data_IF_243546222530
#
_entry.id   IF_243546222530
#
_cell.length_a   1.000
_cell.length_b   1.000
_cell.length_c   1.000
_cell.angle_alpha   90.00
_cell.angle_beta   90.00
_cell.angle_gamma   90.00
#
_symmetry.space_group_name_H-M   'P 1'
#
loop_
_entity.id
_entity.type
_entity.pdbx_description
1 polymer ?
#
# COMPACT_ATOMS: atom_id res chain seq x y z
N UNK A 1 0.59 -6.89 12.27
CA UNK A 1 1.14 -5.45 11.87
C UNK A 1 2.49 -5.37 13.46
N UNK A 2 3.84 -5.59 12.23
CA UNK A 2 5.18 -5.51 13.36
C UNK A 2 5.65 -3.96 12.67
N UNK A 3 5.22 -3.11 12.85
CA UNK A 3 5.78 -1.56 12.21
C UNK A 3 6.14 -0.79 13.15
N UNK A 4 6.68 -1.93 14.91
CA UNK A 4 6.88 -1.48 15.68
C UNK A 4 8.77 -0.81 15.59
N UNK A 5 9.55 -1.27 14.65
CA UNK A 5 11.20 -1.15 14.38
C UNK A 5 11.11 0.26 13.52
N UNK A 6 10.10 0.94 12.56
CA UNK A 6 10.36 2.21 11.90
C UNK A 6 9.79 3.14 12.30
N UNK A 7 10.74 4.17 11.76
CA UNK A 7 10.79 5.47 12.10
C UNK A 7 9.44 5.88 11.97
N UNK A 8 8.46 7.26 12.98
CA UNK A 8 7.60 7.55 13.21
C UNK A 8 6.94 8.10 11.52
N UNK A 9 8.20 8.74 10.78
CA UNK A 9 7.58 8.91 9.17
C UNK A 9 7.73 7.79 8.65
N UNK A 10 8.52 6.75 8.45
CA UNK A 10 8.33 5.60 7.31
C UNK A 10 6.53 4.75 7.94
N UNK A 11 6.02 4.73 9.49
CA UNK A 11 5.27 4.24 9.78
C UNK A 11 3.81 5.14 9.61
N UNK A 12 3.71 6.59 9.73
CA UNK A 12 3.04 7.75 8.67
C UNK A 12 2.58 7.53 7.53
N UNK A 13 3.92 7.18 6.28
CA UNK A 13 3.57 6.82 5.12
C UNK A 13 3.49 5.76 4.59
N UNK A 14 3.51 4.20 5.35
CA UNK A 14 2.77 3.02 5.61
C UNK A 14 1.49 2.82 5.67
N UNK A 15 1.46 4.12 6.73
CA UNK A 15 -0.31 4.22 7.06
C UNK A 15 -1.07 4.94 5.87
N UNK A 16 -0.44 6.09 5.00
CA UNK A 16 -1.24 6.93 4.33
C UNK A 16 -1.51 5.84 2.58
N UNK A 17 -0.42 4.92 2.87
CA UNK A 17 -0.13 4.17 1.91
C UNK A 17 -1.54 3.01 1.64
N UNK A 18 -1.26 2.65 2.97
CA UNK A 18 -2.26 1.41 3.30
C UNK A 18 -3.99 2.32 3.34
N UNK A 19 -4.00 3.35 3.51
CA UNK A 19 -5.20 4.14 3.22
C UNK A 19 -5.76 4.35 1.98
N UNK A 20 -4.85 4.68 1.19
CA UNK A 20 -5.07 4.81 0.01
C UNK A 20 -5.28 3.41 -0.83
N UNK A 21 -5.18 2.35 -0.52
CA UNK A 21 -5.09 1.10 -1.26
C UNK A 21 -6.41 0.57 -0.53
N UNK A 22 -6.44 0.78 0.78
CA UNK A 22 -7.57 0.30 1.23
C UNK A 22 -9.11 1.32 0.37
N UNK A 23 -8.83 2.59 -0.03
CA UNK A 23 -9.78 3.61 -0.38
C UNK A 23 -10.06 3.20 -1.42
N UNK A 24 -9.30 2.22 -2.31
CA UNK A 24 -9.38 2.20 -3.89
C UNK A 24 -10.06 0.38 -3.95
N UNK A 25 -9.70 -0.09 -2.73
CA UNK A 25 -10.38 -1.75 -2.85
C UNK A 25 -11.92 -1.53 -2.24
N UNK A 26 -12.46 -0.59 -1.40
CA UNK A 26 -13.82 -0.46 -1.05
C UNK A 26 -13.63 -1.28 0.09
N UNK A 27 -13.14 -2.18 0.64
CA UNK A 27 -13.34 -3.21 1.79
C UNK A 27 -11.82 -3.37 2.80
N UNK A 28 -11.82 -4.11 3.40
CA UNK A 28 -10.58 -3.95 4.63
C UNK A 28 -9.46 -4.57 4.01
N UNK A 29 -7.85 -3.81 3.98
CA UNK A 29 -6.90 -4.74 2.76
C UNK A 29 -6.77 -6.32 3.57
N UNK A 30 -7.03 -6.79 4.86
CA UNK A 30 -6.72 -7.81 5.30
C UNK A 30 -7.51 -9.01 4.39
N UNK A 31 -8.51 -8.53 3.18
CA UNK A 31 -9.08 -9.40 2.73
C UNK A 31 -8.56 -9.33 0.94
N UNK A 32 -7.33 -8.39 0.42
CA UNK A 32 -7.21 -8.16 -0.85
C UNK A 32 -6.15 -9.41 -1.09
N UNK A 33 -7.00 -9.84 -2.48
CA UNK A 33 -5.97 -10.79 -3.28
C UNK A 33 -4.64 -10.40 -3.80
N UNK A 34 -4.15 -11.40 -4.50
CA UNK A 34 -2.87 -10.68 -5.16
C UNK A 34 -3.57 -10.18 -7.18
N UNK A 35 -4.34 -10.23 -6.87
CA UNK A 35 -5.02 -9.54 -8.19
C UNK A 35 -5.70 -8.23 -7.82
N UNK A 36 -5.72 -7.82 -6.73
CA UNK A 36 -6.50 -6.51 -6.23
C UNK A 36 -5.05 -5.89 -6.11
N UNK A 37 -4.08 -6.35 -5.66
CA UNK A 37 -2.72 -5.42 -5.93
C UNK A 37 -1.84 -5.17 -7.25
N UNK A 38 -2.24 -6.21 -8.32
CA UNK A 38 -1.91 -5.94 -9.50
C UNK A 38 -2.60 -4.67 -10.55
N UNK A 39 -4.34 -4.81 -9.40
CA UNK A 39 -5.17 -3.76 -10.52
C UNK A 39 -4.80 -2.18 -9.77
N UNK A 40 -4.58 -2.28 -8.55
CA UNK A 40 -3.88 -1.25 -7.87
C UNK A 40 -2.66 -0.68 -8.37
N UNK A 41 -1.77 -1.41 -8.90
CA UNK A 41 -0.64 -1.35 -9.51
C UNK A 41 -0.31 -0.78 -11.00
N UNK A 42 -1.51 -1.25 -11.51
CA UNK A 42 -1.89 -0.58 -12.61
C UNK A 42 -2.66 1.23 -12.88
N UNK A 43 -3.08 0.83 -12.22
CA UNK A 43 -3.89 2.08 -12.01
C UNK A 43 -3.13 3.30 -11.58
N UNK A 44 -2.31 2.64 -10.69
CA UNK A 44 -1.07 3.74 -10.17
C UNK A 44 -0.07 4.00 -11.96
N UNK A 45 0.10 2.91 -12.67
CA UNK A 45 0.38 3.31 -13.52
C UNK A 45 0.16 4.51 -15.14
N UNK A 46 -1.12 4.37 -14.86
CA UNK A 46 -1.72 4.86 -15.41
C UNK A 46 -1.85 6.13 -14.90
N UNK A 47 -1.83 6.72 -13.37
CA UNK A 47 -1.74 7.40 -12.58
C UNK A 47 -0.24 8.39 -12.58
N UNK A 48 0.96 8.18 -13.69
CA UNK A 48 1.99 8.06 -13.38
C UNK A 48 2.82 8.24 -11.76
N UNK A 49 2.07 7.61 -11.43
CA UNK A 49 2.72 7.08 -9.69
C UNK A 49 4.32 6.73 -10.26
N UNK A 50 5.45 7.52 -9.78
CA UNK A 50 6.61 7.06 -10.14
C UNK A 50 7.20 5.70 -9.13
N UNK A 51 7.69 4.46 -9.95
CA UNK A 51 8.32 3.25 -9.64
C UNK A 51 8.37 3.06 -8.22
N UNK A 52 9.22 4.12 -7.17
CA UNK A 52 9.77 4.02 -5.92
C UNK A 52 8.10 4.15 -5.25
N UNK A 53 7.43 4.96 -5.67
CA UNK A 53 6.56 5.32 -4.57
C UNK A 53 5.38 4.13 -4.47
N UNK A 54 5.33 3.48 -5.63
CA UNK A 54 4.77 2.22 -6.00
C UNK A 54 5.46 0.87 -5.38
N UNK A 55 6.87 1.04 -4.92
CA UNK A 55 7.14 -0.17 -4.18
C UNK A 55 7.34 0.12 -2.92
N UNK A 56 7.15 1.51 -2.11
CA UNK A 56 6.79 2.23 -1.21
C UNK A 56 5.68 1.33 -0.60
N UNK A 57 4.67 1.40 -1.68
CA UNK A 57 2.89 0.87 -0.87
C UNK A 57 3.26 -0.54 -1.07
N UNK A 58 3.65 -1.33 -2.05
CA UNK A 58 3.83 -2.92 -1.82
C UNK A 58 4.69 -3.14 -0.57
N UNK A 59 5.60 -2.61 -0.04
CA UNK A 59 6.22 -3.25 1.12
C UNK A 59 5.09 -2.89 2.14
N UNK A 60 4.90 -1.21 2.05
CA UNK A 60 3.67 -1.02 3.42
C UNK A 60 2.69 -2.40 3.65
N UNK A 61 2.03 -2.70 2.39
CA UNK A 61 1.30 -4.10 2.76
C UNK A 61 1.58 -5.46 3.01
N UNK A 62 3.01 -5.31 2.78
CA UNK A 62 3.22 -6.64 3.15
C UNK A 62 3.73 -6.90 4.94
N UNK A 63 4.24 -5.29 5.15
CA UNK A 63 4.28 -4.91 6.88
C UNK A 63 2.58 -4.69 7.68
N UNK A 64 1.93 -4.58 7.07
CA UNK A 64 0.36 -4.11 7.54
C UNK A 64 -0.11 -6.01 7.81
N UNK A 65 0.07 -6.99 7.10
CA UNK A 65 -0.58 -8.36 7.44
C UNK A 65 0.35 -9.00 9.07
#
# INVERSE_FOLDING_TARGET
MTMRRFSQETQRNYVRDVGRFASFLGRSPDTATADDLRRFQVGQQGDGVPVPTMNSIVSALRFFT
#
